data_IF_300777590844
#
_entry.id   IF_300777590844
#
_cell.length_a   1.000
_cell.length_b   1.000
_cell.length_c   1.000
_cell.angle_alpha   90.00
_cell.angle_beta   90.00
_cell.angle_gamma   90.00
#
_symmetry.space_group_name_H-M   'P 1'
#
loop_
_entity.id
_entity.type
_entity.pdbx_description
1 polymer ?
#
# COMPACT_ATOMS: atom_id res chain seq x y z
N UNK A 1 -3.13 -15.80 -2.42
CA UNK A 1 -2.84 -15.61 -4.25
C UNK A 1 -4.26 -14.81 -4.22
N UNK A 2 -3.93 -13.20 -4.61
CA UNK A 2 -5.14 -12.68 -5.44
C UNK A 2 -4.43 -12.76 -7.08
N UNK A 3 -5.65 -13.53 -7.88
CA UNK A 3 -5.66 -13.50 -9.48
C UNK A 3 -5.95 -12.31 -9.72
N UNK A 4 -5.23 -12.86 -11.01
CA UNK A 4 -5.21 -11.31 -11.65
C UNK A 4 -6.47 -10.59 -12.42
N UNK A 5 -7.67 -11.33 -12.08
CA UNK A 5 -8.94 -10.63 -12.24
C UNK A 5 -9.20 -9.78 -11.06
N UNK A 6 -8.99 -10.18 -9.88
CA UNK A 6 -8.95 -9.07 -8.94
C UNK A 6 -8.01 -8.22 -8.99
N UNK A 7 -6.87 -8.12 -8.91
CA UNK A 7 -5.82 -7.50 -9.41
C UNK A 7 -6.37 -6.04 -10.61
N UNK A 8 -7.22 -6.65 -11.58
CA UNK A 8 -8.07 -5.33 -12.74
C UNK A 8 -9.13 -4.91 -12.20
N UNK A 9 -10.35 -5.73 -11.06
CA UNK A 9 -11.41 -4.87 -10.42
C UNK A 9 -10.60 -3.83 -9.55
N UNK A 10 -9.56 -3.28 -9.18
CA UNK A 10 -9.28 -2.74 -8.15
C UNK A 10 -8.59 -1.03 -9.56
N UNK A 11 -8.17 -1.65 -10.61
CA UNK A 11 -7.52 -1.29 -11.55
C UNK A 11 -8.80 0.00 -12.03
N UNK A 12 -9.98 -0.32 -11.99
CA UNK A 12 -11.64 0.28 -12.83
C UNK A 12 -12.05 1.81 -12.26
N UNK A 13 -11.64 2.65 -12.87
CA UNK A 13 -12.02 4.34 -13.11
C UNK A 13 -13.05 4.64 -12.23
N UNK A 14 -11.89 6.28 -12.25
CA UNK A 14 -12.52 7.00 -10.48
C UNK A 14 -11.50 6.40 -9.47
N UNK A 15 -10.10 6.49 -9.88
CA UNK A 15 -9.19 6.05 -8.60
C UNK A 15 -9.57 6.89 -7.66
N UNK A 16 -10.42 6.89 -6.77
CA UNK A 16 -10.69 7.66 -5.29
C UNK A 16 -9.09 7.40 -4.78
N UNK A 17 -8.39 8.83 -3.54
CA UNK A 17 -7.26 9.07 -3.41
C UNK A 17 -6.83 7.20 -2.83
N UNK A 18 -8.26 6.48 -2.27
CA UNK A 18 -7.34 5.13 -1.69
C UNK A 18 -6.66 4.46 -2.56
N UNK A 19 -7.41 4.27 -3.67
CA UNK A 19 -7.11 3.24 -5.09
C UNK A 19 -5.61 3.80 -5.23
N UNK A 20 -5.47 5.14 -5.31
CA UNK A 20 -4.40 5.49 -5.75
C UNK A 20 -3.19 5.09 -4.82
N UNK A 21 -3.51 5.58 -3.37
CA UNK A 21 -2.66 5.14 -2.56
C UNK A 21 -1.80 3.62 -2.83
N UNK A 22 -3.29 2.78 -3.13
CA UNK A 22 -2.86 1.17 -2.90
C UNK A 22 -2.26 1.03 -4.42
N UNK A 23 -2.66 1.49 -5.27
CA UNK A 23 -1.73 1.29 -6.79
C UNK A 23 -0.43 1.46 -6.43
N UNK A 24 0.10 3.11 -5.61
CA UNK A 24 1.60 3.30 -5.58
C UNK A 24 2.23 2.12 -4.38
N UNK A 25 1.17 1.97 -3.68
CA UNK A 25 1.87 1.11 -2.83
C UNK A 25 2.26 -0.26 -3.09
N UNK A 26 1.44 -0.75 -4.27
CA UNK A 26 1.67 -2.21 -4.93
C UNK A 26 2.74 -1.98 -5.85
N UNK A 27 2.76 -1.12 -6.34
CA UNK A 27 4.17 -1.25 -7.64
C UNK A 27 5.31 -0.88 -6.95
N UNK A 28 5.36 -0.46 -5.65
CA UNK A 28 6.58 -0.57 -4.94
C UNK A 28 6.99 -1.77 -3.91
N UNK A 29 5.67 -2.79 -3.66
CA UNK A 29 6.15 -4.04 -3.14
C UNK A 29 6.28 -5.17 -4.76
N UNK A 30 5.56 -5.10 -5.42
CA UNK A 30 6.16 -5.74 -6.63
C UNK A 30 7.72 -5.52 -7.11
N UNK A 31 8.02 -3.97 -6.95
CA UNK A 31 9.71 -3.87 -7.55
C UNK A 31 10.20 -4.34 -6.34
N UNK A 32 10.08 -3.94 -5.17
CA UNK A 32 10.94 -4.75 -3.80
C UNK A 32 10.96 -6.56 -4.04
N UNK A 33 9.76 -7.05 -4.75
CA UNK A 33 9.69 -8.35 -4.68
C UNK A 33 11.12 -9.35 -5.56
N UNK A 34 10.39 -8.27 -6.51
CA UNK A 34 11.34 -8.67 -8.03
C UNK A 34 12.74 -8.53 -7.91
N UNK A 35 13.26 -7.44 -6.62
CA UNK A 35 14.53 -7.29 -6.32
C UNK A 35 15.06 -8.42 -4.93
N UNK A 36 14.10 -9.39 -4.71
CA UNK A 36 14.40 -10.55 -3.25
C UNK A 36 14.06 -9.67 -2.06
N UNK A 37 13.84 -8.61 -2.03
CA UNK A 37 13.35 -8.10 -0.64
C UNK A 37 12.06 -8.59 -0.12
N UNK A 38 11.83 -8.54 1.71
CA UNK A 38 10.74 -8.80 2.18
C UNK A 38 10.11 -7.63 2.30
N UNK A 39 10.64 -6.43 2.42
CA UNK A 39 9.45 -5.27 2.92
C UNK A 39 10.12 -4.03 1.83
N UNK A 40 9.31 -3.18 2.06
CA UNK A 40 9.61 -1.33 1.07
C UNK A 40 9.63 -0.63 2.35
N UNK A 41 9.68 0.50 2.03
CA UNK A 41 9.81 1.86 2.35
C UNK A 41 8.58 2.75 1.60
N UNK A 42 7.54 2.92 2.23
CA UNK A 42 6.25 3.65 1.94
C UNK A 42 6.32 4.93 2.10
N UNK A 43 6.41 6.08 1.01
CA UNK A 43 6.30 7.55 2.04
C UNK A 43 4.99 7.66 2.41
N UNK A 44 4.34 8.37 3.62
CA UNK A 44 3.04 8.58 4.12
C UNK A 44 2.62 9.83 3.50
N UNK A 45 3.92 10.72 2.94
CA UNK A 45 3.73 12.11 2.46
C UNK A 45 3.47 12.24 0.95
N UNK A 46 2.45 11.84 0.71
CA UNK A 46 2.03 12.39 -0.50
C UNK A 46 0.15 13.47 -0.52
N UNK A 47 0.41 13.91 -1.19
CA UNK A 47 -0.97 14.70 -1.12
C UNK A 47 -2.02 14.42 -1.17
N UNK A 48 -2.62 13.21 -0.94
CA UNK A 48 -3.81 12.13 -0.87
C UNK A 48 -4.32 12.66 0.64
N UNK A 49 -5.61 12.37 0.58
CA UNK A 49 -6.36 12.73 1.73
C UNK A 49 -5.91 11.90 3.26
N UNK A 50 -5.35 11.73 3.89
CA UNK A 50 -5.02 10.89 5.13
C UNK A 50 -6.24 9.77 5.60
N UNK A 51 -7.22 10.37 5.68
CA UNK A 51 -8.26 9.39 5.18
C UNK A 51 -8.30 8.21 4.44
N UNK A 52 -8.04 8.68 3.43
CA UNK A 52 -7.67 7.84 2.06
C UNK A 52 -6.41 6.77 2.35
N UNK A 53 -5.40 7.07 3.04
CA UNK A 53 -4.38 6.35 3.13
C UNK A 53 -4.43 5.72 4.35
N UNK A 54 -4.93 5.50 5.45
CA UNK A 54 -5.39 5.18 6.80
C UNK A 54 -6.56 4.14 5.96
N UNK A 55 -7.22 4.16 4.79
CA UNK A 55 -8.72 3.18 4.52
C UNK A 55 -7.55 2.36 3.60
N UNK A 56 -6.50 2.71 2.57
CA UNK A 56 -5.26 1.84 2.12
C UNK A 56 -5.09 0.62 3.15
N UNK A 57 -4.30 1.45 4.18
CA UNK A 57 -3.59 0.67 5.30
C UNK A 57 -4.25 -0.34 5.82
N UNK A 58 -5.60 0.46 6.25
CA UNK A 58 -6.29 -1.15 6.94
C UNK A 58 -6.85 -2.37 5.41
N UNK A 59 -6.65 -1.77 4.36
CA UNK A 59 -7.10 -2.80 3.26
C UNK A 59 -5.97 -3.89 3.18
N UNK A 60 -4.81 -3.04 2.71
CA UNK A 60 -3.55 -4.15 3.14
C UNK A 60 -3.33 -4.72 4.43
N UNK A 61 -3.95 -4.39 5.71
CA UNK A 61 -3.50 -5.19 6.60
C UNK A 61 -4.32 -6.64 6.57
N UNK A 62 -5.39 -6.41 6.05
CA UNK A 62 -6.78 -7.37 5.41
C UNK A 62 -6.35 -8.54 4.48
N UNK A 63 -5.66 -7.81 3.91
CA UNK A 63 -4.80 -8.82 2.70
C UNK A 63 -3.07 -9.94 3.55
N UNK A 64 -2.45 -9.18 4.70
CA UNK A 64 -1.99 -9.95 5.28
C UNK A 64 -0.55 -8.88 5.22
N UNK A 65 -0.60 -7.75 4.92
CA UNK A 65 0.85 -6.98 5.18
C UNK A 65 0.60 -6.37 6.34
N UNK A 66 2.10 -6.53 6.88
CA UNK A 66 2.50 -6.04 8.28
C UNK A 66 3.26 -4.54 8.32
N UNK A 67 3.07 -3.94 9.20
CA UNK A 67 3.92 -2.65 9.84
C UNK A 67 3.77 -2.20 11.19
N UNK A 68 3.88 -1.43 12.24
CA UNK A 68 4.32 -1.33 13.29
C UNK A 68 3.43 0.13 13.62
N UNK A 69 2.64 0.33 14.37
CA UNK A 69 1.65 1.46 14.83
C UNK A 69 2.66 2.79 14.93
N UNK A 70 3.43 2.32 15.65
CA UNK A 70 5.06 3.62 15.58
C UNK A 70 5.01 3.97 14.52
N UNK A 71 5.89 3.17 13.97
CA UNK A 71 5.83 3.56 11.92
C UNK A 71 5.39 4.06 11.89
N UNK A 72 3.54 3.77 11.80
CA UNK A 72 2.57 5.16 11.19
C UNK A 72 2.18 6.30 11.57
N UNK A 73 2.50 6.52 12.88
CA UNK A 73 2.33 7.87 13.58
C UNK A 73 3.42 8.77 13.66
N UNK A 74 4.26 7.90 13.68
CA UNK A 74 5.97 8.78 13.91
C UNK A 74 6.65 9.32 12.02
N UNK A 75 5.92 9.24 10.94
CA UNK A 75 7.12 9.16 9.88
C UNK A 75 6.43 9.64 8.54
N UNK A 76 7.43 10.17 7.68
CA UNK A 76 7.14 10.50 6.62
C UNK A 76 7.38 9.44 5.88
N UNK A 77 7.72 7.86 6.34
CA UNK A 77 7.96 6.49 5.31
C UNK A 77 7.13 5.82 6.70
N UNK A 78 6.68 4.75 6.00
CA UNK A 78 6.03 3.15 6.89
C UNK A 78 6.79 2.13 5.96
N UNK A 79 7.27 1.38 6.91
CA UNK A 79 7.94 -0.08 6.12
C UNK A 79 6.44 -1.45 6.47
N UNK A 80 6.65 -1.97 5.13
CA UNK A 80 5.75 -2.99 4.46
C UNK A 80 6.42 -3.91 4.65
N UNK A 81 6.01 -4.79 5.46
CA UNK A 81 6.50 -6.39 5.09
C UNK A 81 5.67 -7.11 4.16
N UNK A 82 5.60 -8.37 4.11
CA UNK A 82 4.64 -9.19 3.51
C UNK A 82 5.59 -10.62 3.70
#
# INVERSE_FOLDING_TARGET
MLTPDEARRLGGKHTSAKQTVLDHVAAKIRKGAEQGAVSVFVPVNYGFNPAAFEEAMAELKSLGYGWTEEEFDRRPHIRIWW
#
